data_IF_803044031162
#
_entry.id   IF_803044031162
#
_cell.length_a   1.000
_cell.length_b   1.000
_cell.length_c   1.000
_cell.angle_alpha   90.00
_cell.angle_beta   90.00
_cell.angle_gamma   90.00
#
_symmetry.space_group_name_H-M   'P 1'
#
loop_
_entity.id
_entity.type
_entity.pdbx_description
1 polymer ?
#
# COMPACT_ATOMS: atom_id res chain seq x y z
N UNK A 1 15.63 4.55 10.83
CA UNK A 1 14.19 5.12 10.16
C UNK A 1 14.63 5.58 8.31
N UNK A 2 14.84 7.09 8.38
CA UNK A 2 14.82 7.42 6.76
C UNK A 2 15.56 6.11 6.03
N UNK A 3 16.71 5.95 6.23
CA UNK A 3 17.16 4.62 5.15
C UNK A 3 15.57 3.46 5.14
N UNK A 4 15.22 3.13 5.61
CA UNK A 4 14.29 1.98 5.50
C UNK A 4 12.80 2.37 4.91
N UNK A 5 12.45 3.69 5.24
CA UNK A 5 11.40 4.22 4.34
C UNK A 5 11.62 4.16 2.88
N UNK A 6 13.30 4.81 2.74
CA UNK A 6 13.42 4.92 1.46
C UNK A 6 13.66 4.09 0.48
N UNK A 7 14.20 2.67 1.37
CA UNK A 7 14.39 1.67 0.33
C UNK A 7 13.08 0.91 0.63
N UNK A 8 12.09 1.10 1.24
CA UNK A 8 11.02 0.33 1.15
C UNK A 8 9.72 0.60 -0.15
N UNK A 9 10.28 1.74 -0.14
CA UNK A 9 9.59 3.17 -1.38
C UNK A 9 10.38 2.54 -2.53
N UNK A 10 11.44 2.46 -2.54
CA UNK A 10 12.35 1.91 -3.82
C UNK A 10 11.60 0.53 -4.34
N UNK A 11 11.65 -0.65 -3.31
CA UNK A 11 11.21 -1.85 -3.37
C UNK A 11 9.69 -2.08 -4.16
N UNK A 12 9.03 -0.90 -3.74
CA UNK A 12 7.25 -1.34 -4.09
C UNK A 12 7.28 -0.54 -5.12
N UNK A 13 8.86 0.92 -5.48
CA UNK A 13 7.73 1.05 -7.01
C UNK A 13 8.86 0.09 -7.87
N UNK A 14 9.98 -0.82 -7.80
CA UNK A 14 10.44 -1.53 -8.46
C UNK A 14 8.96 -2.52 -8.81
N UNK A 15 9.03 -3.26 -7.99
CA UNK A 15 7.67 -4.21 -8.16
C UNK A 15 6.54 -3.58 -8.74
N UNK A 16 5.83 -2.79 -8.71
CA UNK A 16 4.93 -2.25 -9.36
C UNK A 16 5.40 -1.71 -11.23
N UNK A 17 6.60 -1.15 -11.00
CA UNK A 17 7.06 -0.88 -12.41
C UNK A 17 7.40 -2.62 -13.62
N UNK A 18 7.62 -3.37 -12.62
CA UNK A 18 7.66 -4.92 -13.05
C UNK A 18 6.40 -5.69 -13.09
N UNK A 19 5.57 -5.41 -12.44
CA UNK A 19 4.05 -5.71 -12.35
C UNK A 19 3.33 -5.24 -13.18
N UNK A 20 3.47 -3.79 -13.90
CA UNK A 20 3.12 -2.80 -14.97
C UNK A 20 3.66 -3.49 -16.13
N UNK A 21 4.98 -3.91 -16.37
CA UNK A 21 5.62 -4.51 -17.54
C UNK A 21 5.07 -5.52 -18.04
N UNK A 22 5.23 -6.85 -17.05
CA UNK A 22 4.31 -8.21 -17.33
C UNK A 22 3.18 -8.01 -17.20
N UNK A 23 2.10 -7.44 -16.95
CA UNK A 23 0.95 -7.38 -17.10
C UNK A 23 0.21 -6.74 -18.72
N UNK A 24 0.88 -5.90 -19.18
CA UNK A 24 0.57 -5.70 -20.52
C UNK A 24 0.83 -6.70 -21.43
N UNK A 25 1.94 -7.40 -21.21
CA UNK A 25 2.27 -8.76 -22.15
C UNK A 25 1.13 -9.69 -21.97
N UNK A 26 0.90 -9.99 -20.51
CA UNK A 26 -0.19 -11.10 -20.10
C UNK A 26 -1.38 -10.43 -20.57
N UNK A 27 -1.68 -9.43 -20.55
CA UNK A 27 -3.26 -8.67 -21.06
C UNK A 27 -3.08 -9.08 -22.72
N UNK A 28 -2.04 -8.78 -23.31
CA UNK A 28 -2.02 -8.84 -25.02
C UNK A 28 -2.05 -10.11 -25.07
N UNK A 29 -1.96 -10.95 -24.34
CA UNK A 29 -1.57 -12.54 -24.19
C UNK A 29 -2.99 -13.12 -24.13
N UNK A 30 -3.87 -12.62 -23.36
CA UNK A 30 -5.09 -13.20 -22.56
C UNK A 30 -6.05 -12.44 -23.86
N UNK A 31 -5.82 -11.74 -24.32
CA UNK A 31 -6.74 -10.54 -25.61
C UNK A 31 -6.81 -11.80 -26.88
N UNK A 32 -5.56 -11.95 -26.99
CA UNK A 32 -5.15 -12.54 -28.36
C UNK A 32 -6.04 -14.08 -28.12
N UNK A 33 -5.77 -14.76 -27.07
CA UNK A 33 -7.07 -15.85 -26.47
C UNK A 33 -7.91 -15.99 -27.11
N UNK A 34 -9.04 -14.79 -25.98
CA UNK A 34 -10.13 -14.50 -26.06
C UNK A 34 -10.42 -14.01 -27.94
N UNK A 35 -9.74 -13.39 -28.44
CA UNK A 35 -9.87 -13.06 -29.89
C UNK A 35 -10.05 -14.43 -30.67
N UNK A 36 -9.47 -15.37 -30.57
CA UNK A 36 -9.81 -16.89 -31.23
C UNK A 36 -10.52 -17.62 -30.62
N UNK A 37 -11.01 -17.01 -29.49
CA UNK A 37 -12.27 -18.61 -28.57
C UNK A 37 -13.80 -17.23 -29.35
N UNK A 38 -13.83 -16.32 -29.69
CA UNK A 38 -14.75 -15.62 -29.98
C UNK A 38 -15.76 -16.25 -31.46
N UNK A 39 -14.96 -16.72 -31.98
CA UNK A 39 -15.09 -17.35 -33.30
C UNK A 39 -15.98 -18.63 -32.88
N UNK A 40 -15.86 -19.44 -31.88
CA UNK A 40 -16.05 -20.92 -31.75
C UNK A 40 -17.13 -20.91 -30.35
N UNK A 41 -18.30 -21.24 -30.69
CA UNK A 41 -19.07 -20.86 -29.35
C UNK A 41 -19.22 -22.10 -28.44
N UNK A 42 -18.77 -22.92 -29.19
CA UNK A 42 -18.61 -24.53 -28.02
C UNK A 42 -17.53 -24.21 -26.96
N UNK A 43 -16.41 -22.83 -26.84
CA UNK A 43 -15.39 -22.56 -26.53
C UNK A 43 -15.78 -21.46 -24.90
N UNK A 44 -17.43 -21.26 -24.52
CA UNK A 44 -17.79 -20.11 -23.54
C UNK A 44 -16.60 -20.12 -22.24
N UNK A 45 -16.44 -21.55 -21.85
CA UNK A 45 -16.05 -21.64 -20.45
C UNK A 45 -14.46 -21.65 -20.19
N UNK A 46 -13.63 -21.06 -21.70
CA UNK A 46 -12.25 -20.42 -22.10
C UNK A 46 -12.54 -19.03 -22.22
N UNK A 47 -13.30 -18.67 -22.53
CA UNK A 47 -13.63 -16.71 -22.29
C UNK A 47 -14.06 -16.55 -21.06
N UNK A 48 -14.59 -17.10 -20.43
CA UNK A 48 -15.16 -16.95 -18.78
C UNK A 48 -13.69 -16.68 -17.99
N UNK A 49 -12.75 -17.76 -18.34
CA UNK A 49 -11.67 -17.95 -17.39
C UNK A 49 -10.48 -17.03 -17.96
N UNK A 50 -10.66 -16.42 -19.38
CA UNK A 50 -10.10 -15.46 -19.62
C UNK A 50 -10.29 -14.18 -18.94
N UNK A 51 -11.58 -13.87 -19.21
CA UNK A 51 -12.33 -13.08 -18.66
C UNK A 51 -11.69 -12.69 -16.97
N UNK A 52 -11.83 -14.06 -15.90
CA UNK A 52 -11.53 -13.97 -14.64
C UNK A 52 -9.95 -13.73 -14.72
N UNK A 53 -9.08 -13.88 -15.45
CA UNK A 53 -8.12 -13.57 -15.62
C UNK A 53 -7.46 -12.30 -15.84
N UNK A 54 -8.15 -12.03 -16.68
CA UNK A 54 -8.35 -10.30 -16.81
C UNK A 54 -8.22 -9.39 -15.96
N UNK A 55 -9.22 -9.83 -15.20
CA UNK A 55 -9.96 -9.01 -14.03
C UNK A 55 -8.99 -9.22 -12.84
N UNK A 56 -8.52 -10.56 -12.57
CA UNK A 56 -7.35 -10.81 -12.05
C UNK A 56 -6.69 -9.78 -11.83
N UNK A 57 -5.89 -9.89 -12.93
CA UNK A 57 -4.77 -9.04 -13.31
C UNK A 57 -4.37 -7.86 -12.94
N UNK A 58 -5.50 -7.23 -13.43
CA UNK A 58 -6.06 -5.61 -13.13
C UNK A 58 -5.97 -5.14 -11.94
N UNK A 59 -6.88 -6.28 -10.75
CA UNK A 59 -7.08 -6.28 -9.69
C UNK A 59 -5.24 -6.36 -8.40
N UNK A 60 -4.77 -6.35 -9.30
CA UNK A 60 -3.08 -7.11 -8.94
C UNK A 60 -2.41 -6.08 -9.25
N UNK A 61 -2.48 -5.17 -10.41
CA UNK A 61 -1.94 -4.00 -10.65
C UNK A 61 -2.43 -2.84 -10.20
N UNK A 62 -4.07 -2.79 -9.45
CA UNK A 62 -4.41 -2.27 -8.72
C UNK A 62 -4.14 -1.61 -7.45
N UNK A 63 -3.94 -3.02 -6.91
CA UNK A 63 -3.18 -3.44 -5.32
C UNK A 63 -2.29 -2.74 -5.42
N UNK A 64 -0.96 -3.43 -6.36
CA UNK A 64 0.17 -2.24 -6.51
C UNK A 64 0.25 -1.06 -6.17
N UNK A 65 -0.74 -0.21 -6.86
CA UNK A 65 -0.44 0.96 -6.88
C UNK A 65 -1.00 1.45 -5.52
N UNK A 66 -1.74 1.49 -5.24
CA UNK A 66 -2.86 1.41 -3.81
C UNK A 66 -1.70 1.27 -2.49
N UNK A 67 -0.75 0.64 -2.65
CA UNK A 67 0.12 -0.04 -1.84
C UNK A 67 1.15 0.86 -1.64
N UNK A 68 1.30 1.48 -3.17
CA UNK A 68 2.19 2.59 -2.82
C UNK A 68 1.90 4.15 -1.96
N UNK A 69 0.29 3.76 -2.82
CA UNK A 69 -0.46 5.58 -2.14
C UNK A 69 -0.33 5.72 -0.75
N UNK A 70 -0.61 4.22 0.14
CA UNK A 70 -0.41 3.84 1.86
C UNK A 70 0.82 4.11 1.96
N UNK A 71 1.79 3.49 1.50
CA UNK A 71 3.06 3.69 1.95
C UNK A 71 3.59 5.59 2.24
N UNK A 72 3.33 5.87 0.93
CA UNK A 72 3.41 7.52 0.59
C UNK A 72 2.66 8.28 2.02
N UNK A 73 2.02 7.93 1.97
CA UNK A 73 0.71 8.33 3.25
C UNK A 73 1.77 7.67 4.75
N UNK A 74 2.03 6.65 4.65
CA UNK A 74 2.56 6.47 6.18
C UNK A 74 3.99 7.22 6.16
N UNK A 75 4.65 7.61 4.42
CA UNK A 75 6.22 8.01 5.21
C UNK A 75 5.39 9.63 6.10
N UNK A 76 4.64 10.17 5.25
CA UNK A 76 4.35 11.53 5.26
C UNK A 76 4.02 11.24 6.67
N UNK A 77 3.08 10.51 7.36
CA UNK A 77 2.59 10.74 8.16
C UNK A 77 4.04 10.73 9.65
N UNK A 78 4.82 9.77 9.48
CA UNK A 78 5.90 9.46 9.93
C UNK A 78 7.27 10.46 9.95
N UNK A 79 7.05 11.50 9.10
CA UNK A 79 7.65 12.59 9.12
C UNK A 79 7.22 14.13 9.64
N UNK A 80 5.80 13.68 9.70
CA UNK A 80 4.58 14.68 10.90
C UNK A 80 5.25 14.45 12.11
N UNK A 81 4.88 13.33 12.70
CA UNK A 81 5.30 12.61 13.42
C UNK A 81 6.92 13.40 14.20
N UNK A 82 7.70 12.86 13.54
CA UNK A 82 9.53 13.50 14.19
C UNK A 82 9.01 14.95 13.86
N UNK A 83 8.97 15.35 13.39
CA UNK A 83 8.39 17.01 13.64
C UNK A 83 7.75 17.36 14.76
N UNK A 84 6.86 16.89 15.22
CA UNK A 84 5.66 17.86 16.13
C UNK A 84 6.21 16.84 17.33
N UNK A 85 6.46 15.77 17.40
CA UNK A 85 6.25 15.17 18.74
C UNK A 85 7.67 14.67 19.36
N UNK A 86 8.57 14.40 18.30
CA UNK A 86 9.92 14.31 18.67
C UNK A 86 10.74 16.50 18.82
N UNK A 87 10.92 16.55 17.51
CA UNK A 87 11.77 17.66 17.63
C UNK A 87 11.27 19.03 18.57
N UNK A 88 9.58 19.08 18.80
CA UNK A 88 9.23 19.76 20.14
C UNK A 88 9.64 18.83 21.42
N UNK A 89 9.87 17.74 21.87
CA UNK A 89 10.47 17.56 23.38
C UNK A 89 11.59 17.09 22.77
N UNK A 90 12.33 16.90 22.29
CA UNK A 90 14.16 16.04 22.02
C UNK A 90 14.16 15.59 23.06
N UNK A 91 14.19 15.55 24.42
CA UNK A 91 14.30 15.23 25.62
C UNK A 91 13.47 14.00 26.32
N UNK A 92 12.18 14.01 25.79
CA UNK A 92 10.96 13.62 26.06
C UNK A 92 10.44 14.05 27.30
N UNK A 93 10.60 15.10 27.89
CA UNK A 93 10.77 15.52 28.95
C UNK A 93 8.79 15.86 29.00
N UNK A 94 8.69 16.56 28.32
CA UNK A 94 7.25 16.71 28.32
C UNK A 94 6.24 16.12 28.37
N UNK A 95 6.59 14.52 27.27
CA UNK A 95 5.37 14.15 27.35
C UNK A 95 5.38 12.82 28.56
N UNK A 96 6.45 12.95 29.66
CA UNK A 96 7.05 12.16 30.51
C UNK A 96 6.18 12.73 31.86
N UNK A 97 6.08 13.70 31.46
CA UNK A 97 5.54 15.24 33.02
C UNK A 97 3.97 14.89 32.40
N UNK A 98 3.55 14.84 31.82
CA UNK A 98 2.46 14.67 31.00
C UNK A 98 1.30 13.56 31.45
N UNK A 99 2.21 12.43 31.54
CA UNK A 99 2.09 11.28 32.11
C UNK A 99 2.13 11.37 33.76
N UNK A 100 2.29 12.24 34.07
CA UNK A 100 2.72 12.04 35.41
C UNK A 100 1.16 12.52 36.02
N UNK A 101 1.73 13.74 35.26
CA UNK A 101 0.58 15.01 35.38
C UNK A 101 -1.10 14.30 35.51
N UNK A 102 -1.33 13.18 34.05
CA UNK A 102 -2.79 12.67 34.37
C UNK A 102 -3.04 11.57 35.47
N UNK A 103 -1.25 10.80 35.56
CA UNK A 103 -1.30 10.23 36.69
C UNK A 103 -2.26 10.49 38.13
N UNK A 104 -1.37 11.75 38.10
CA UNK A 104 -2.19 12.46 39.31
C UNK A 104 -3.07 12.89 39.58
N UNK A 105 -3.40 13.64 38.64
CA UNK A 105 -5.65 14.16 38.13
C UNK A 105 -6.25 12.93 38.50
N UNK A 106 -6.05 11.81 37.98
CA UNK A 106 -6.77 10.29 38.04
C UNK A 106 -6.92 10.14 39.72
N UNK A 107 -6.05 10.40 40.59
CA UNK A 107 -5.49 9.55 41.21
C UNK A 107 -6.10 10.70 42.41
N UNK A 108 -6.19 12.08 42.23
CA UNK A 108 -6.53 13.48 43.13
C UNK A 108 -7.99 13.24 42.93
N UNK A 109 -8.85 13.10 41.21
CA UNK A 109 -10.11 12.98 41.77
C UNK A 109 -10.74 11.62 41.58
N UNK A 110 -10.22 10.70 41.60
CA UNK A 110 -10.95 9.31 42.66
C UNK A 110 -10.78 9.12 43.71
N UNK A 111 -10.51 10.28 44.84
CA UNK A 111 -11.08 10.49 46.10
C UNK A 111 -12.03 11.27 46.68
#
# INVERSE_FOLDING_TARGET
>A
MKLLLSETSGTLRELQDTLEAAGDKLQANLLRIQDATMTHDDLHFVDRLVFDLQSKLDRIISWGQQSIDLWIGYDRHVHKFIRTAIDMDKNRVFAQRLRQSVQTYLTIRGR
#
